data_IF_827131649768
#
_entry.id   IF_827131649768
#
_cell.length_a   1.000
_cell.length_b   1.000
_cell.length_c   1.000
_cell.angle_alpha   90.00
_cell.angle_beta   90.00
_cell.angle_gamma   90.00
#
_symmetry.space_group_name_H-M   'P 1'
#
loop_
_entity.id
_entity.type
_entity.pdbx_description
1 polymer ?
#
# COMPACT_ATOMS: atom_id res chain seq x y z
N UNK A 1 -54.72 -20.03 -57.32
CA UNK A 1 -53.84 -18.76 -57.12
C UNK A 1 -53.82 -18.93 -55.46
N UNK A 2 -52.65 -18.99 -55.11
CA UNK A 2 -52.64 -19.14 -53.53
C UNK A 2 -51.22 -18.09 -53.72
N UNK A 3 -51.27 -17.12 -52.77
CA UNK A 3 -50.04 -16.31 -52.88
C UNK A 3 -49.38 -16.94 -51.29
N UNK A 4 -48.38 -17.23 -51.74
CA UNK A 4 -47.34 -17.92 -49.99
C UNK A 4 -46.85 -16.61 -49.80
N UNK A 5 -47.15 -16.14 -48.83
CA UNK A 5 -45.71 -15.34 -48.26
C UNK A 5 -45.11 -15.70 -47.59
N UNK A 6 -43.92 -15.05 -47.66
CA UNK A 6 -42.84 -15.48 -47.14
C UNK A 6 -42.71 -14.49 -45.76
N UNK A 7 -42.54 -14.84 -44.73
CA UNK A 7 -42.28 -14.01 -43.61
C UNK A 7 -40.74 -14.79 -43.12
N UNK A 8 -40.16 -13.44 -43.70
CA UNK A 8 -38.59 -13.22 -43.31
C UNK A 8 -38.48 -13.26 -41.68
N UNK A 9 -38.59 -14.24 -41.02
CA UNK A 9 -37.60 -13.89 -39.40
C UNK A 9 -36.69 -13.15 -39.35
N UNK A 10 -36.58 -12.15 -39.24
CA UNK A 10 -35.39 -11.40 -38.36
C UNK A 10 -35.17 -11.81 -37.58
N UNK A 11 -33.96 -12.71 -37.25
CA UNK A 11 -33.35 -13.32 -35.58
C UNK A 11 -32.13 -11.98 -35.95
N UNK A 12 -32.26 -10.85 -35.03
CA UNK A 12 -31.54 -10.03 -34.06
C UNK A 12 -30.87 -10.76 -33.55
N UNK A 13 -29.78 -11.12 -33.69
CA UNK A 13 -28.17 -11.23 -32.49
C UNK A 13 -27.97 -9.86 -31.89
N UNK A 14 -29.10 -10.30 -30.95
CA UNK A 14 -28.62 -9.01 -29.44
C UNK A 14 -26.90 -9.69 -28.74
N UNK A 15 -26.01 -8.51 -29.65
CA UNK A 15 -24.53 -8.69 -29.18
C UNK A 15 -24.83 -7.86 -27.54
N UNK A 16 -24.79 -8.67 -26.44
CA UNK A 16 -24.61 -8.28 -24.88
C UNK A 16 -23.09 -8.13 -25.34
N UNK A 17 -22.29 -6.68 -25.29
CA UNK A 17 -21.07 -6.86 -24.79
C UNK A 17 -21.08 -6.29 -23.31
N UNK A 18 -20.69 -7.61 -22.66
CA UNK A 18 -19.94 -7.61 -21.41
C UNK A 18 -19.05 -6.60 -21.33
N UNK A 19 -19.06 -5.27 -20.78
CA UNK A 19 -18.30 -4.36 -20.48
C UNK A 19 -17.54 -5.17 -19.21
N UNK A 20 -16.29 -6.02 -19.58
CA UNK A 20 -15.74 -6.18 -18.24
C UNK A 20 -15.11 -5.11 -17.43
N UNK A 21 -15.73 -4.68 -16.71
CA UNK A 21 -15.32 -3.72 -15.31
C UNK A 21 -13.59 -4.52 -14.97
N UNK A 22 -12.67 -4.19 -15.53
CA UNK A 22 -11.31 -3.97 -14.68
C UNK A 22 -11.53 -3.58 -13.91
N UNK A 23 -12.36 -4.07 -12.47
CA UNK A 23 -11.45 -3.41 -11.16
C UNK A 23 -9.91 -3.50 -10.82
N UNK A 24 -9.98 -2.03 -11.64
CA UNK A 24 -8.45 -1.91 -11.32
C UNK A 24 -8.60 -1.88 -9.68
N UNK A 25 -8.19 -2.86 -8.85
CA UNK A 25 -7.14 -3.00 -7.51
C UNK A 25 -7.28 -1.48 -7.34
N UNK A 26 -7.58 -0.80 -6.56
CA UNK A 26 -6.99 0.51 -5.83
C UNK A 26 -5.66 -0.27 -4.96
N UNK A 27 -4.26 -0.32 -5.25
CA UNK A 27 -3.28 -1.10 -4.42
C UNK A 27 -3.57 -0.48 -3.32
N UNK A 28 -3.50 -1.11 -2.44
CA UNK A 28 -4.17 -1.04 -0.80
C UNK A 28 -2.85 0.04 -0.38
N UNK A 29 -1.93 0.39 -1.43
CA UNK A 29 -0.75 0.63 -1.13
C UNK A 29 -0.76 2.45 -1.48
N UNK A 30 -1.54 2.96 -1.44
CA UNK A 30 -1.54 4.95 -1.15
C UNK A 30 -0.80 5.47 -0.15
N UNK A 31 0.72 5.09 0.01
CA UNK A 31 1.58 5.62 0.44
C UNK A 31 1.35 7.16 -0.43
N UNK A 32 1.11 8.61 0.12
CA UNK A 32 1.63 9.53 -0.53
C UNK A 32 2.96 9.71 -0.43
N UNK A 33 3.38 10.16 -1.75
CA UNK A 33 4.57 10.43 -2.17
C UNK A 33 5.46 10.98 -1.33
N UNK A 34 5.03 12.01 -0.57
CA UNK A 34 5.60 12.57 0.79
C UNK A 34 6.13 11.62 1.73
N UNK A 35 5.63 10.76 2.07
CA UNK A 35 5.83 10.02 3.04
C UNK A 35 6.64 9.07 2.37
N UNK A 36 6.59 8.59 1.00
CA UNK A 36 7.62 7.59 0.59
C UNK A 36 9.17 8.64 0.32
N UNK A 37 9.04 9.08 0.27
CA UNK A 37 10.40 10.72 0.12
C UNK A 37 10.72 10.79 1.74
N UNK A 38 10.16 10.76 2.49
CA UNK A 38 10.75 11.33 3.99
C UNK A 38 10.97 10.08 4.40
N UNK A 39 10.26 9.00 4.62
CA UNK A 39 11.15 7.42 4.54
C UNK A 39 12.75 7.08 4.07
N UNK A 40 12.77 7.62 2.64
CA UNK A 40 13.80 7.44 1.69
C UNK A 40 14.87 8.48 2.61
N UNK A 41 14.70 9.46 2.78
CA UNK A 41 15.36 10.59 3.55
C UNK A 41 16.19 10.34 4.78
N UNK A 42 15.09 9.45 5.80
CA UNK A 42 15.41 8.97 6.93
C UNK A 42 16.44 7.89 6.61
N UNK A 43 15.95 6.89 5.87
CA UNK A 43 17.20 5.68 5.22
C UNK A 43 18.43 6.23 4.88
N UNK A 44 18.27 7.24 4.25
CA UNK A 44 19.99 7.27 3.66
C UNK A 44 20.59 8.34 4.53
N UNK A 45 19.89 8.89 5.73
CA UNK A 45 20.49 9.35 7.33
C UNK A 45 21.47 8.05 7.60
N UNK A 46 21.00 7.12 7.93
CA UNK A 46 21.51 5.77 8.45
C UNK A 46 22.58 5.25 7.18
N UNK A 47 22.22 4.95 5.80
CA UNK A 47 22.64 4.38 5.29
C UNK A 47 23.67 4.81 4.51
N UNK A 48 23.98 6.23 4.40
CA UNK A 48 24.94 7.37 3.49
C UNK A 48 23.83 7.61 1.99
N UNK A 49 24.29 8.31 1.69
CA UNK A 49 23.92 9.55 0.68
C UNK A 49 24.66 9.21 -0.75
N UNK A 50 24.60 8.01 -1.40
CA UNK A 50 25.12 7.35 -2.43
C UNK A 50 23.72 6.81 -3.31
N UNK A 51 23.94 7.04 -4.55
CA UNK A 51 23.05 5.82 -5.66
C UNK A 51 22.54 5.01 -4.84
N UNK A 52 23.06 4.22 -4.39
CA UNK A 52 23.57 2.95 -4.46
C UNK A 52 22.39 2.65 -2.89
N UNK A 53 22.57 3.52 -2.16
CA UNK A 53 21.70 3.98 -0.80
C UNK A 53 20.26 4.32 -0.85
N UNK A 54 19.75 4.93 -2.37
CA UNK A 54 18.73 5.45 -2.57
C UNK A 54 18.44 4.51 -3.26
N UNK A 55 18.45 3.56 -4.00
CA UNK A 55 17.86 2.68 -4.58
C UNK A 55 17.33 1.52 -3.30
N UNK A 56 18.77 1.38 -2.62
CA UNK A 56 17.89 0.37 -1.49
C UNK A 56 16.94 0.56 -0.49
N UNK A 57 17.20 2.23 -0.08
CA UNK A 57 16.37 2.70 0.92
C UNK A 57 14.79 3.21 -0.43
N UNK A 58 14.81 3.33 -1.64
CA UNK A 58 13.99 3.42 -2.42
C UNK A 58 12.70 2.37 -2.41
N UNK A 59 13.97 0.92 -2.57
CA UNK A 59 13.06 -0.76 -2.68
C UNK A 59 12.76 -0.74 -0.97
N UNK A 60 12.88 -0.53 0.36
CA UNK A 60 12.18 -0.53 1.34
C UNK A 60 11.38 -0.43 1.80
N UNK A 61 11.33 0.93 1.75
CA UNK A 61 9.73 1.65 1.56
C UNK A 61 8.62 0.75 0.40
N UNK A 62 9.04 0.66 -0.81
CA UNK A 62 8.05 -0.29 -1.38
C UNK A 62 7.98 -1.56 -0.96
N UNK A 63 8.34 -2.47 -0.29
CA UNK A 63 8.25 -3.59 0.39
C UNK A 63 7.64 -3.25 1.87
N UNK A 64 7.80 -2.40 2.05
CA UNK A 64 7.20 -1.92 3.38
C UNK A 64 5.78 -1.67 3.31
N UNK A 65 5.63 -0.86 2.08
CA UNK A 65 4.04 -0.65 1.46
C UNK A 65 2.95 -1.40 1.05
N UNK A 66 4.07 -2.65 0.53
CA UNK A 66 3.64 -3.95 0.06
C UNK A 66 2.48 -4.79 1.43
N UNK A 67 3.45 -4.61 2.22
CA UNK A 67 3.22 -5.51 3.29
C UNK A 67 1.92 -5.16 4.56
N UNK A 68 2.35 -3.48 4.92
CA UNK A 68 1.79 -2.73 5.56
C UNK A 68 0.76 -1.49 5.34
N UNK A 69 -0.63 -1.79 5.51
CA UNK A 69 -1.44 -0.39 4.89
C UNK A 69 -1.00 0.69 5.69
N UNK A 70 -1.80 1.87 4.48
CA UNK A 70 -0.72 3.22 4.99
C UNK A 70 -1.60 3.33 6.44
N UNK A 71 -2.92 3.31 6.60
CA UNK A 71 -3.10 3.80 7.64
C UNK A 71 -2.74 3.31 9.10
N UNK A 72 -2.09 1.74 9.17
CA UNK A 72 -1.13 1.12 9.99
C UNK A 72 -0.06 1.61 10.14
N UNK A 73 0.44 1.79 9.07
CA UNK A 73 2.18 2.37 8.76
C UNK A 73 2.11 4.03 9.73
N UNK A 74 0.88 4.94 9.72
CA UNK A 74 0.67 6.32 10.02
C UNK A 74 0.20 6.20 12.03
N UNK A 75 -0.31 5.20 12.23
CA UNK A 75 -0.12 4.29 13.88
C UNK A 75 1.10 3.89 14.38
N UNK A 76 1.83 3.28 13.50
CA UNK A 76 3.45 2.83 14.14
C UNK A 76 4.26 4.26 13.94
N UNK A 77 4.44 5.00 12.90
CA UNK A 77 5.11 6.07 13.41
C UNK A 77 4.76 6.90 14.26
N UNK A 78 3.41 7.67 14.83
CA UNK A 78 2.78 8.38 15.30
C UNK A 78 3.19 7.81 16.73
N UNK A 79 3.20 5.99 16.87
CA UNK A 79 3.90 5.65 18.24
C UNK A 79 5.33 5.91 18.64
N UNK A 80 5.79 5.40 17.27
CA UNK A 80 7.81 6.05 17.64
C UNK A 80 7.74 7.75 17.61
N UNK A 81 6.94 8.27 17.53
CA UNK A 81 6.88 9.55 17.74
C UNK A 81 6.94 10.09 19.02
N UNK A 82 5.80 9.54 19.40
CA UNK A 82 5.42 9.70 20.41
C UNK A 82 5.89 8.86 21.51
N UNK A 83 6.57 7.88 21.51
CA UNK A 83 7.41 7.06 22.81
C UNK A 83 9.10 8.01 23.09
N UNK A 84 8.95 8.97 22.22
CA UNK A 84 10.11 10.18 22.26
C UNK A 84 9.70 11.19 23.25
N UNK A 85 8.77 11.34 23.33
CA UNK A 85 8.12 12.35 24.31
C UNK A 85 8.26 11.81 25.72
N UNK A 86 8.83 12.21 26.66
CA UNK A 86 8.61 11.83 28.04
C UNK A 86 7.18 12.18 28.89
N UNK A 87 7.08 11.34 29.83
CA UNK A 87 5.99 11.31 30.30
C UNK A 87 4.89 10.95 30.56
N UNK A 88 3.65 11.14 30.75
CA UNK A 88 2.80 10.13 31.01
C UNK A 88 1.59 9.77 29.48
N UNK A 89 2.22 10.71 28.77
CA UNK A 89 1.17 10.71 27.37
C UNK A 89 2.32 9.31 26.87
N UNK A 90 3.73 9.54 26.50
CA UNK A 90 4.46 8.44 25.86
C UNK A 90 4.51 7.63 26.64
N UNK A 91 4.22 7.24 28.10
CA UNK A 91 3.37 5.89 28.56
C UNK A 91 2.10 4.78 28.33
N UNK A 92 1.28 6.13 27.91
CA UNK A 92 -0.02 5.49 27.16
C UNK A 92 -0.31 4.98 25.93
N UNK A 93 0.66 5.75 25.08
CA UNK A 93 1.09 5.49 23.75
C UNK A 93 1.44 4.11 23.80
N UNK A 94 2.35 3.74 24.45
CA UNK A 94 3.49 2.12 24.75
C UNK A 94 2.56 1.76 25.41
N UNK A 95 2.01 1.17 25.71
CA UNK A 95 0.59 0.27 26.67
C UNK A 95 -0.73 0.17 25.86
N UNK A 96 -0.88 0.86 24.55
CA UNK A 96 -2.19 0.21 23.78
C UNK A 96 -1.72 -0.78 23.05
N UNK A 97 -2.47 -2.07 22.94
CA UNK A 97 -2.68 -2.97 22.28
C UNK A 97 -2.44 -2.57 20.78
N UNK A 98 -3.31 -1.71 20.53
CA UNK A 98 -3.29 -1.49 18.77
C UNK A 98 -2.05 -0.85 18.35
N UNK A 99 -1.66 0.06 19.45
CA UNK A 99 -0.07 0.72 18.59
C UNK A 99 0.75 -0.23 19.21
N UNK A 100 1.01 -1.05 19.87
CA UNK A 100 2.20 -2.24 19.95
C UNK A 100 1.81 -3.59 18.65
N UNK A 101 0.65 -3.39 18.60
CA UNK A 101 0.58 -4.25 16.85
C UNK A 101 0.89 -3.92 15.57
N UNK A 102 0.33 -2.65 15.49
CA UNK A 102 0.81 -1.55 14.45
C UNK A 102 2.44 -1.66 14.16
N UNK A 103 3.41 -1.07 15.42
CA UNK A 103 4.78 -1.40 15.72
C UNK A 103 5.29 -2.68 15.13
N UNK A 104 4.52 -3.24 15.95
CA UNK A 104 5.10 -4.97 15.06
C UNK A 104 5.08 -4.72 13.69
N UNK A 105 4.02 -4.90 13.14
CA UNK A 105 3.85 -4.96 11.78
C UNK A 105 4.68 -4.37 11.32
N UNK A 106 4.92 -2.83 11.37
CA UNK A 106 6.27 -1.78 10.93
C UNK A 106 7.40 -2.67 10.95
N UNK A 107 7.87 -3.46 11.82
CA UNK A 107 9.48 -4.20 12.14
C UNK A 107 9.12 -4.95 11.67
N UNK A 108 8.39 -6.07 11.21
CA UNK A 108 8.44 -7.14 10.32
C UNK A 108 8.62 -6.79 8.90
N UNK A 109 8.03 -5.49 8.41
CA UNK A 109 8.00 -5.04 7.03
C UNK A 109 9.43 -4.97 7.33
N UNK A 110 10.08 -3.94 7.93
CA UNK A 110 11.63 -3.11 7.75
C UNK A 110 12.53 -4.77 7.68
N UNK A 111 12.03 -5.69 8.88
CA UNK A 111 13.27 -6.78 8.77
C UNK A 111 13.19 -7.58 7.16
N UNK A 112 11.77 -7.78 6.59
CA UNK A 112 11.55 -8.17 5.18
C UNK A 112 12.29 -6.99 4.14
N UNK A 113 12.04 -5.62 4.36
CA UNK A 113 12.66 -5.06 3.40
C UNK A 113 14.29 -5.26 3.35
N UNK A 114 14.58 -5.38 4.99
CA UNK A 114 16.26 -5.43 4.72
C UNK A 114 16.68 -6.81 4.32
N UNK A 115 16.39 -7.93 4.22
CA UNK A 115 16.40 -9.10 3.24
C UNK A 115 16.40 -8.99 2.23
N UNK A 116 15.47 -7.98 1.34
CA UNK A 116 15.16 -8.04 -0.07
C UNK A 116 16.05 -7.16 -0.66
N UNK A 117 16.55 -6.04 -0.39
CA UNK A 117 17.11 -4.80 -0.74
C UNK A 117 18.30 -4.20 -0.39
N UNK A 118 18.67 -5.07 0.88
CA UNK A 118 20.47 -4.90 1.18
C UNK A 118 21.07 -6.25 0.92
#
# INVERSE_FOLDING_TARGET
>A
MTFAGSIGRVVGTLAVLMSAVVMTRADDNDYPTSVRSEYVFGCLKANGETRQAIEQCSCSIDVVASLVPYERYVTAETVLSMSQVRGNLGGQFRTSEQAASALNDLRRAQAEAEVRCF
#
